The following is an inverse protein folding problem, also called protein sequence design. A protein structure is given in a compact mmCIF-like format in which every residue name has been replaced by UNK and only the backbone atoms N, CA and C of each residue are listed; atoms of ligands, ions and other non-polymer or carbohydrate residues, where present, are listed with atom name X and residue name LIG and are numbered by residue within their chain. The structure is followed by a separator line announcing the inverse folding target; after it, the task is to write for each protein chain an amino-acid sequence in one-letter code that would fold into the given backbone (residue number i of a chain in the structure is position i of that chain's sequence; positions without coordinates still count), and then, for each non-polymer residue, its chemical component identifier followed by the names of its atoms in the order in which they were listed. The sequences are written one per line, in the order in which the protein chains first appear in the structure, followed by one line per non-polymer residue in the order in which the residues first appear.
data_IF_806651303937
#
_entry.id   IF_806651303937
#
_cell.length_a   1.000
_cell.length_b   1.000
_cell.length_c   1.000
_cell.angle_alpha   90.00
_cell.angle_beta   90.00
_cell.angle_gamma   90.00
#
_symmetry.space_group_name_H-M   'P 1'
#
loop_
_entity.id
_entity.type
_entity.pdbx_description
1 polymer ?
#
# COMPACT_ATOMS: atom_id res chain seq x y z
N UNK A 1 -14.29 -24.31 -4.57
CA UNK A 1 -13.34 -23.38 -3.48
C UNK A 1 -13.63 -23.46 -2.27
N UNK A 2 -12.15 -22.97 -1.69
CA UNK A 2 -12.11 -22.84 -0.25
C UNK A 2 -11.42 -21.36 0.07
N UNK A 3 -12.01 -20.78 0.91
CA UNK A 3 -11.08 -19.28 1.36
C UNK A 3 -11.16 -19.40 3.02
N UNK A 4 -9.85 -19.03 3.38
CA UNK A 4 -9.37 -19.31 4.67
C UNK A 4 -9.00 -18.19 5.09
N UNK A 5 -9.89 -16.76 6.01
CA UNK A 5 -9.06 -15.73 6.05
C UNK A 5 -8.80 -16.24 7.50
N UNK A 6 -6.81 -16.15 7.58
CA UNK A 6 -6.11 -16.22 8.39
C UNK A 6 -6.01 -14.84 9.33
N UNK A 7 -6.73 -13.65 9.12
CA UNK A 7 -6.83 -12.48 10.40
C UNK A 7 -7.29 -13.08 10.98
N UNK A 8 -6.43 -13.59 12.35
CA UNK A 8 -6.79 -13.32 14.35
C UNK A 8 -7.72 -12.42 14.14
N UNK A 9 -7.96 -11.18 13.90
CA UNK A 9 -8.25 -10.26 14.74
C UNK A 9 -9.61 -9.79 13.85
N UNK A 10 -9.80 -10.70 12.94
CA UNK A 10 -10.96 -9.92 11.79
C UNK A 10 -10.56 -8.19 11.75
N UNK A 11 -11.36 -8.26 10.88
CA UNK A 11 -11.68 -6.51 10.13
C UNK A 11 -10.36 -5.73 9.69
N UNK A 12 -9.78 -4.97 10.31
CA UNK A 12 -8.61 -3.88 8.89
C UNK A 12 -7.59 -4.64 9.76
N UNK A 13 -6.51 -4.93 8.72
CA UNK A 13 -5.20 -5.60 9.31
C UNK A 13 -4.81 -7.07 9.46
N UNK A 14 -3.14 -7.36 9.42
CA UNK A 14 -3.29 -8.95 9.07
C UNK A 14 -3.78 -9.25 7.99
N UNK A 15 -4.01 -8.82 6.95
CA UNK A 15 -4.61 -9.20 5.77
C UNK A 15 -3.86 -10.20 4.93
N UNK A 16 -4.53 -12.01 4.95
CA UNK A 16 -3.97 -12.86 4.17
C UNK A 16 -5.05 -13.89 3.88
N UNK A 17 -5.19 -14.19 2.94
CA UNK A 17 -6.09 -15.12 2.56
C UNK A 17 -5.71 -16.17 2.21
N UNK A 18 -5.65 -17.64 2.37
CA UNK A 18 -5.96 -18.75 2.08
C UNK A 18 -6.77 -19.43 1.30
N UNK A 19 -6.18 -19.65 -0.54
CA UNK A 19 -7.38 -19.83 -1.41
C UNK A 19 -6.63 -21.10 -2.14
N UNK A 20 -7.83 -22.37 -2.23
CA UNK A 20 -7.96 -23.37 -2.51
C UNK A 20 -8.83 -23.77 -4.20
N UNK A 21 -8.82 -23.73 -5.20
CA UNK A 21 -9.02 -23.66 -5.95
C UNK A 21 -8.43 -25.04 -6.91
N UNK A 22 -9.59 -25.99 -7.07
CA UNK A 22 -8.37 -27.32 -7.73
C UNK A 22 -7.72 -27.65 -6.94
N UNK A 23 -6.42 -27.99 -7.98
CA UNK A 23 -4.97 -28.81 -7.07
C UNK A 23 -4.18 -27.49 -6.90
N UNK A 24 -4.70 -26.22 -6.90
CA UNK A 24 -4.17 -24.83 -6.93
C UNK A 24 -4.26 -24.34 -4.88
N UNK A 25 -2.63 -24.18 -4.97
CA UNK A 25 -2.77 -23.23 -3.19
C UNK A 25 -2.35 -22.37 -3.33
N UNK A 26 -2.91 -20.80 -2.93
CA UNK A 26 -2.21 -19.61 -2.69
C UNK A 26 -2.60 -18.70 -1.88
N UNK A 27 -1.80 -17.58 -1.59
CA UNK A 27 -2.30 -16.44 -0.71
C UNK A 27 -2.60 -15.32 -1.46
N UNK A 28 -3.64 -14.56 -1.15
CA UNK A 28 -3.57 -13.07 -1.30
C UNK A 28 -3.39 -12.39 -0.67
N UNK A 29 -2.17 -11.72 -0.38
CA UNK A 29 -1.74 -10.75 1.06
C UNK A 29 -0.97 -11.62 1.74
N UNK A 30 -0.43 -10.71 2.51
CA UNK A 30 0.30 -10.94 3.92
C UNK A 30 0.71 -10.01 4.68
N UNK A 31 0.09 -9.48 5.38
CA UNK A 31 0.32 -8.27 6.04
C UNK A 31 0.82 -8.62 7.68
N UNK A 32 1.19 -7.07 8.20
CA UNK A 32 0.97 -7.41 9.73
C UNK A 32 -0.13 -6.14 10.11
N UNK A 33 -0.68 -6.55 11.19
CA UNK A 33 -2.16 -5.39 12.12
C UNK A 33 -1.26 -4.50 12.51
N UNK A 34 -1.64 -3.46 12.50
CA UNK A 34 -1.20 -2.03 12.32
C UNK A 34 -1.72 -1.39 14.17
N UNK A 35 -2.07 -1.79 15.04
CA UNK A 35 -2.72 -1.86 16.34
C UNK A 35 -1.87 -2.32 17.31
N UNK A 36 -1.12 -3.52 16.59
CA UNK A 36 -0.32 -5.08 16.93
C UNK A 36 0.96 -4.27 17.11
N UNK A 37 1.64 -5.26 18.14
CA UNK A 37 3.14 -5.35 17.76
C UNK A 37 3.69 -6.71 17.77
N UNK A 38 4.82 -7.07 17.49
CA UNK A 38 5.47 -8.67 17.65
C UNK A 38 4.78 -9.47 17.15
N UNK A 39 4.31 -11.03 17.49
CA UNK A 39 3.66 -12.21 17.11
C UNK A 39 1.98 -11.89 17.39
N UNK A 40 1.81 -10.98 17.94
CA UNK A 40 -0.08 -10.81 17.87
C UNK A 40 -0.28 -9.71 16.91
N UNK A 41 0.86 -9.41 15.76
CA UNK A 41 0.35 -8.29 14.50
C UNK A 41 0.24 -9.43 13.87
N UNK A 42 0.30 -10.76 13.69
CA UNK A 42 0.44 -11.77 12.57
C UNK A 42 -0.37 -12.39 12.31
N UNK A 43 -0.36 -12.64 11.19
CA UNK A 43 -1.61 -13.95 10.63
C UNK A 43 -1.36 -15.12 11.02
N UNK A 44 -2.20 -16.15 10.90
CA UNK A 44 -2.65 -17.47 11.38
C UNK A 44 -1.75 -18.26 9.79
N UNK A 45 -0.86 -18.04 10.33
CA UNK A 45 0.49 -18.76 9.19
C UNK A 45 0.65 -20.25 9.22
N UNK A 46 0.57 -20.44 11.06
CA UNK A 46 0.74 -22.08 11.11
C UNK A 46 -0.58 -22.73 10.94
N UNK A 47 -1.69 -22.33 10.11
CA UNK A 47 -2.19 -22.98 9.58
C UNK A 47 -2.75 -23.41 8.15
N UNK A 48 -1.48 -22.74 7.88
CA UNK A 48 -0.53 -22.78 6.34
C UNK A 48 0.44 -24.12 6.32
N UNK A 49 0.45 -25.41 5.90
CA UNK A 49 1.42 -26.33 5.70
C UNK A 49 2.60 -25.80 4.65
N UNK A 50 3.51 -26.05 6.05
CA UNK A 50 4.69 -25.62 4.92
C UNK A 50 5.15 -26.57 3.37
N UNK A 51 5.91 -25.33 2.47
CA UNK A 51 5.99 -25.96 1.09
C UNK A 51 4.54 -26.20 0.86
N UNK A 52 3.18 -25.85 0.80
CA UNK A 52 2.18 -26.13 0.20
C UNK A 52 1.64 -25.08 -0.72
N UNK A 53 1.79 -24.06 -0.72
CA UNK A 53 1.80 -23.15 -1.68
C UNK A 53 2.33 -22.92 -2.46
N UNK A 54 1.51 -22.40 -3.83
CA UNK A 54 1.86 -22.93 -5.42
C UNK A 54 2.58 -21.48 -5.86
N UNK A 55 1.82 -20.42 -5.51
CA UNK A 55 2.17 -19.19 -5.52
C UNK A 55 1.59 -18.25 -4.50
N UNK A 56 2.23 -16.69 -4.12
CA UNK A 56 1.80 -15.95 -3.45
C UNK A 56 1.62 -14.53 -4.21
N UNK A 57 0.33 -14.26 -4.16
CA UNK A 57 -0.13 -12.46 -4.66
C UNK A 57 0.09 -11.81 -3.77
N UNK A 58 0.43 -10.37 -4.36
CA UNK A 58 0.34 -9.36 -3.53
C UNK A 58 -0.22 -7.89 -4.07
N UNK A 59 -1.35 -7.71 -3.75
CA UNK A 59 -2.36 -6.78 -3.88
C UNK A 59 -1.66 -5.41 -4.20
N UNK A 60 -0.82 -4.93 -2.77
CA UNK A 60 -0.70 -3.76 -2.96
C UNK A 60 0.90 -3.43 -1.65
N UNK A 61 1.48 -2.41 -1.74
CA UNK A 61 2.09 -2.42 -0.25
C UNK A 61 2.15 -1.91 0.97
N UNK A 62 0.71 -1.21 1.21
CA UNK A 62 0.59 -1.25 2.73
C UNK A 62 0.56 -2.09 3.51
N UNK A 63 1.33 -1.81 4.69
CA UNK A 63 1.96 -2.84 5.83
C UNK A 63 1.14 -4.33 5.78
N UNK A 64 0.11 -3.44 6.21
CA UNK A 64 -1.13 -4.52 6.55
C UNK A 64 -1.89 -5.74 5.66
N UNK A 65 -0.85 -5.40 4.16
CA UNK A 65 -1.06 -6.53 3.60
C UNK A 65 0.09 -6.91 2.86
N UNK A 66 1.61 -6.53 2.95
CA UNK A 66 2.79 -6.82 2.79
C UNK A 66 3.75 -7.20 4.03
N UNK A 67 3.25 -6.82 5.24
CA UNK A 67 4.03 -6.42 6.60
C UNK A 67 4.86 -7.78 7.03
N UNK A 68 3.96 -8.53 6.44
CA UNK A 68 4.42 -10.18 7.05
C UNK A 68 5.10 -11.24 6.17
N UNK A 69 4.28 -10.73 4.93
CA UNK A 69 5.20 -11.45 3.52
C UNK A 69 6.82 -11.89 3.68
N UNK A 70 7.65 -11.22 4.21
CA UNK A 70 8.70 -12.15 4.58
C UNK A 70 8.80 -13.45 5.39
N UNK A 71 7.82 -13.57 6.41
CA UNK A 71 7.87 -14.55 6.63
C UNK A 71 7.16 -15.66 6.51
N UNK A 72 6.13 -15.13 5.49
CA UNK A 72 5.07 -16.62 4.69
C UNK A 72 6.09 -16.67 3.90
N UNK A 73 6.79 -15.93 2.89
CA UNK A 73 7.92 -16.30 1.83
C UNK A 73 8.79 -17.06 2.46
N UNK A 74 9.32 -17.25 3.56
CA UNK A 74 10.38 -18.40 4.21
C UNK A 74 9.63 -19.45 4.63
N UNK A 75 8.59 -20.08 4.97
CA UNK A 75 7.86 -21.16 4.81
C UNK A 75 7.23 -21.73 3.62
N UNK A 76 7.62 -20.43 2.74
CA UNK A 76 7.01 -21.22 1.08
C UNK A 76 8.20 -21.21 0.26
N UNK A 77 9.61 -21.78 0.28
CA UNK A 77 10.54 -20.60 -0.08
C UNK A 77 10.57 -20.85 -1.67
N UNK A 78 9.72 -21.83 -2.65
CA UNK A 78 9.61 -22.40 -3.72
C UNK A 78 8.43 -21.62 -4.74
N UNK A 79 7.40 -20.98 -3.07
CA UNK A 79 6.65 -20.20 -3.85
C UNK A 79 6.72 -18.92 -4.58
N UNK A 80 6.68 -18.56 -5.86
CA UNK A 80 7.01 -16.65 -5.92
C UNK A 80 5.68 -15.97 -5.70
N UNK A 81 6.41 -15.13 -5.26
CA UNK A 81 5.45 -13.62 -5.51
C UNK A 81 5.19 -12.97 -6.75
N UNK A 82 4.19 -12.81 -7.24
CA UNK A 82 3.11 -12.68 -8.25
C UNK A 82 2.99 -10.94 -7.63
N UNK A 83 3.20 -9.91 -8.19
CA UNK A 83 3.21 -8.27 -8.48
C UNK A 83 3.16 -8.03 -9.32
N UNK A 84 2.60 -6.43 -8.91
CA UNK A 84 2.67 -5.67 -9.95
C UNK A 84 4.33 -4.68 -10.32
N UNK A 85 4.63 -4.21 -11.14
CA UNK A 85 6.03 -3.44 -11.28
C UNK A 85 5.99 -2.82 -10.41
N UNK A 86 5.31 -2.04 -9.98
CA UNK A 86 5.43 -0.52 -9.21
C UNK A 86 5.48 -1.02 -7.63
N UNK A 87 4.66 -2.07 -6.99
CA UNK A 87 4.51 -2.99 -5.94
C UNK A 87 6.24 -3.28 -5.81
N UNK A 88 7.00 -3.53 -6.73
CA UNK A 88 8.08 -5.12 -6.87
C UNK A 88 9.39 -3.71 -6.20
N UNK A 89 9.06 -2.60 -6.85
CA UNK A 89 9.87 -1.22 -6.28
C UNK A 89 9.63 -0.79 -4.44
N UNK A 90 8.25 -0.58 -4.84
CA UNK A 90 7.97 0.20 -3.38
C UNK A 90 7.72 -1.18 -2.09
N UNK A 91 7.88 -2.16 -2.58
CA UNK A 91 7.76 -3.36 -1.27
C UNK A 91 9.42 -3.48 -1.25
N UNK A 92 10.13 -3.47 -1.38
CA UNK A 92 11.33 -3.23 -1.09
C UNK A 92 12.00 -2.09 -0.13
N UNK A 93 11.40 -1.17 -0.46
CA UNK A 93 11.75 0.21 0.72
C UNK A 93 10.65 -0.13 1.94
N UNK A 94 9.64 -0.11 1.60
CA UNK A 94 8.88 -0.23 2.94
C UNK A 94 8.92 -1.70 3.73
N UNK A 95 9.22 -2.90 3.38
CA UNK A 95 9.64 -3.73 4.18
C UNK A 95 11.13 -3.46 4.48
N UNK A 96 12.30 -3.06 3.84
CA UNK A 96 13.42 -2.30 4.51
C UNK A 96 12.88 -1.42 5.79
N UNK A 97 12.21 -0.29 5.57
CA UNK A 97 11.92 0.33 6.57
C UNK A 97 11.16 -0.62 7.92
N UNK A 98 10.35 -1.13 7.59
CA UNK A 98 9.33 -2.32 8.70
C UNK A 98 10.83 -2.52 10.09
N UNK A 99 11.73 -3.26 9.08
CA UNK A 99 12.84 -3.62 9.85
C UNK A 99 13.29 -2.98 10.59
N UNK A 100 13.71 -1.29 10.48
CA UNK A 100 14.48 -0.04 11.56
C UNK A 100 13.42 0.00 11.90
N UNK A 101 11.92 0.13 11.86
CA UNK A 101 10.64 0.68 13.00
C UNK A 101 10.57 -0.36 14.15
N UNK A 102 10.52 -2.14 13.44
CA UNK A 102 10.80 -3.49 14.74
C UNK A 102 11.82 -3.12 15.62
N UNK A 103 13.07 -2.90 14.90
CA UNK A 103 14.17 -2.86 16.16
C UNK A 103 13.85 -1.47 16.78
N UNK A 104 13.92 -0.40 16.01
CA UNK A 104 12.97 0.79 17.59
C UNK A 104 11.98 0.14 18.34
N UNK A 105 10.87 -0.52 17.90
CA UNK A 105 10.15 -1.17 19.01
C UNK A 105 10.16 -2.02 19.50
N UNK A 106 11.26 -2.57 19.45
CA UNK A 106 12.07 -3.76 20.27
C UNK A 106 12.30 -3.10 21.87
N UNK A 107 12.89 -1.72 21.65
CA UNK A 107 13.71 -1.20 22.56
C UNK A 107 12.17 -0.66 23.29
N UNK A 108 11.46 -0.04 22.47
CA UNK A 108 10.58 0.82 23.15
C UNK A 108 9.28 0.20 23.46
N UNK A 109 9.22 -1.16 23.32
CA UNK A 109 7.73 -1.97 23.81
C UNK A 109 8.13 -3.65 24.33
N UNK A 110 9.86 -3.18 24.69
CA UNK A 110 10.50 -4.47 25.52
C UNK A 110 10.03 -5.55 24.78
N UNK A 111 10.23 -5.85 23.22
CA UNK A 111 9.56 -7.01 22.37
C UNK A 111 10.87 -7.55 21.91
N UNK A 112 11.31 -8.61 22.69
CA UNK A 112 12.71 -9.23 22.36
C UNK A 112 12.66 -9.76 20.58
N UNK A 113 11.49 -10.72 20.40
CA UNK A 113 11.06 -11.09 19.49
C UNK A 113 11.16 -10.09 17.62
N UNK A 114 11.37 -9.19 18.08
CA UNK A 114 12.04 -8.08 17.40
C UNK A 114 13.60 -7.93 16.67
N UNK A 115 13.33 -7.62 15.50
CA UNK A 115 12.79 -7.89 14.36
C UNK A 115 12.04 -8.93 13.81
N UNK A 116 10.91 -9.16 13.20
CA UNK A 116 10.30 -10.86 12.97
C UNK A 116 11.15 -11.00 11.95
N UNK A 117 11.60 -10.22 10.77
CA UNK A 117 12.62 -10.66 10.09
C UNK A 117 13.91 -9.50 9.80
N UNK A 118 14.71 -10.25 9.30
CA UNK A 118 16.37 -9.51 8.63
C UNK A 118 15.95 -9.21 7.22
N UNK A 119 17.86 -8.99 6.88
CA UNK A 119 18.01 -8.80 5.76
C UNK A 119 18.21 -10.02 5.03
N UNK A 120 18.73 -10.97 5.26
CA UNK A 120 18.77 -12.25 4.33
C UNK A 120 17.04 -12.85 4.36
N UNK A 121 15.94 -12.89 4.71
CA UNK A 121 14.88 -13.25 4.41
C UNK A 121 14.01 -12.17 3.56
N UNK A 122 14.65 -10.75 3.43
CA UNK A 122 14.61 -9.97 2.05
C UNK A 122 14.90 -10.07 1.10
N UNK A 123 15.95 -10.43 1.18
CA UNK A 123 17.02 -10.94 -0.57
C UNK A 123 16.43 -11.83 -0.38
N UNK A 124 16.28 -13.21 -0.17
CA UNK A 124 15.43 -14.09 -0.46
C UNK A 124 14.03 -13.72 -0.75
N UNK A 125 13.14 -12.95 -0.56
CA UNK A 125 11.43 -12.61 -1.03
C UNK A 125 12.33 -11.84 -2.38
N UNK A 126 13.11 -10.44 -2.52
CA UNK A 126 13.11 -10.27 -3.47
C UNK A 126 13.76 -10.73 -4.77
N UNK A 127 14.02 -12.04 -4.50
CA UNK A 127 14.81 -12.52 -5.98
C UNK A 127 13.29 -13.94 -6.19
N UNK A 128 12.43 -13.50 -5.32
CA UNK A 128 11.02 -14.61 -5.97
C UNK A 128 10.09 -13.75 -5.85
N UNK A 129 10.22 -12.21 -6.15
CA UNK A 129 9.41 -10.86 -6.62
C UNK A 129 9.28 -11.59 -8.52
N UNK A 130 7.76 -11.74 -9.07
CA UNK A 130 7.71 -12.37 -10.52
C UNK A 130 6.45 -10.84 -10.77
N UNK A 131 7.13 -9.49 -11.30
CA UNK A 131 5.87 -8.56 -12.01
C UNK A 131 5.34 -9.34 -12.77
N UNK A 132 4.24 -9.26 -12.74
CA UNK A 132 2.85 -9.62 -13.42
C UNK A 132 2.62 -7.67 -14.59
N UNK A 133 2.33 -8.31 -15.79
CA UNK A 133 1.76 -6.90 -16.19
C UNK A 133 0.25 -7.10 -16.19
N UNK A 134 -0.23 -5.33 -16.08
CA UNK A 134 -1.57 -5.49 -15.80
C UNK A 134 -2.64 -5.83 -17.11
N UNK A 135 -3.64 -6.08 -16.74
CA UNK A 135 -4.29 -6.55 -17.83
C UNK A 135 -3.82 -7.95 -18.89
N UNK A 136 -2.73 -8.72 -18.55
CA UNK A 136 -2.23 -9.83 -19.15
C UNK A 136 -2.26 -10.90 -18.55
N UNK A 137 -3.28 -12.10 -18.60
CA UNK A 137 -3.51 -12.98 -18.18
C UNK A 137 -1.92 -13.74 -18.60
N UNK A 138 -1.96 -14.48 -16.88
CA UNK A 138 -0.45 -15.40 -16.63
C UNK A 138 -1.03 -16.69 -16.21
N UNK A 139 -0.82 -17.47 -17.11
CA UNK A 139 -1.49 -19.22 -17.23
C UNK A 139 -0.29 -19.84 -15.98
N UNK A 140 -1.01 -20.76 -14.77
CA UNK A 140 -0.20 -21.39 -14.01
C UNK A 140 -0.80 -22.89 -14.69
N UNK A 141 0.01 -23.92 -14.34
CA UNK A 141 -0.68 -25.33 -14.91
C UNK A 141 0.26 -26.35 -13.65
N UNK A 142 -0.75 -27.17 -13.18
CA UNK A 142 -0.72 -27.88 -12.38
C UNK A 142 -1.75 -29.30 -11.81
N UNK A 143 -0.95 -30.29 -12.17
CA UNK A 143 -1.59 -31.61 -11.89
C UNK A 143 -2.33 -32.02 -13.59
N UNK A 144 -2.37 -31.20 -14.68
CA UNK A 144 -3.32 -31.15 -15.92
C UNK A 144 -4.49 -30.25 -15.57
N UNK A 145 -4.33 -29.77 -14.62
CA UNK A 145 -5.37 -28.34 -14.56
C UNK A 145 -4.58 -26.88 -14.81
N UNK A 146 -5.36 -26.34 -15.05
CA UNK A 146 -4.78 -24.82 -15.64
C UNK A 146 -5.82 -23.83 -14.64
N UNK A 147 -5.08 -22.66 -14.75
CA UNK A 147 -5.52 -20.94 -13.70
C UNK A 147 -4.91 -19.94 -14.62
N UNK A 148 -5.76 -19.06 -14.82
CA UNK A 148 -5.10 -17.71 -15.47
C UNK A 148 -5.32 -16.83 -14.24
N UNK A 149 -4.35 -16.04 -14.40
CA UNK A 149 -4.03 -15.01 -13.18
C UNK A 149 -4.19 -13.48 -13.82
N UNK A 150 -4.98 -12.59 -13.75
CA UNK A 150 -4.74 -11.54 -14.48
C UNK A 150 -4.56 -10.54 -13.30
N UNK A 151 -3.58 -9.06 -13.36
CA UNK A 151 -3.97 -8.04 -12.42
C UNK A 151 -4.74 -6.71 -13.08
N UNK A 152 -5.00 -6.26 -12.24
CA UNK A 152 -6.25 -5.07 -13.05
C UNK A 152 -5.82 -3.77 -12.11
N UNK A 153 -6.02 -2.14 -12.79
CA UNK A 153 -5.15 -1.91 -12.04
C UNK A 153 -6.70 -1.36 -10.79
N UNK A 154 -6.03 -1.33 -9.61
CA UNK A 154 -7.28 -1.07 -8.83
C UNK A 154 -7.46 0.66 -7.83
N UNK A 155 -6.41 1.88 -8.13
CA UNK A 155 -6.71 2.85 -7.95
C UNK A 155 -6.28 3.36 -6.80
N UNK A 156 -6.09 2.25 -5.94
CA UNK A 156 -5.99 2.94 -3.88
C UNK A 156 -4.73 3.50 -4.03
N UNK A 157 -3.21 2.64 -4.80
CA UNK A 157 -2.18 3.15 -4.09
C UNK A 157 -1.51 2.82 -5.03
N UNK A 158 -0.07 3.71 -5.37
CA UNK A 158 0.73 3.34 -6.86
C UNK A 158 1.42 1.90 -6.99
N UNK A 159 0.77 0.83 -8.03
CA UNK A 159 1.00 -0.41 -7.88
C UNK A 159 -0.04 -1.43 -7.00
N UNK A 160 -1.07 -0.74 -6.57
CA UNK A 160 -2.30 -1.54 -6.04
C UNK A 160 -2.96 -2.43 -7.52
N UNK A 161 -3.20 -3.41 -6.93
CA UNK A 161 -4.29 -4.38 -8.15
C UNK A 161 -5.28 -4.88 -7.73
N UNK A 162 -6.10 -4.99 -8.21
CA UNK A 162 -7.38 -6.33 -8.18
C UNK A 162 -6.83 -7.78 -8.60
N UNK A 163 -7.19 -8.82 -8.36
CA UNK A 163 -6.93 -10.03 -8.93
C UNK A 163 -8.03 -10.75 -9.44
N UNK A 164 -8.07 -10.96 -10.80
CA UNK A 164 -8.68 -11.99 -11.49
C UNK A 164 -7.98 -13.03 -11.41
N UNK A 165 -8.93 -14.24 -10.83
CA UNK A 165 -8.51 -15.85 -10.94
C UNK A 165 -9.34 -16.61 -11.52
N UNK A 166 -8.73 -17.22 -12.95
CA UNK A 166 -9.92 -17.64 -13.90
C UNK A 166 -9.92 -19.34 -13.84
N UNK A 167 -10.26 -20.34 -13.36
CA UNK A 167 -10.38 -21.17 -13.61
C UNK A 167 -11.53 -22.11 -14.91
N UNK A 168 -11.41 -23.23 -15.32
CA UNK A 168 -12.44 -23.52 -16.51
C UNK A 168 -13.84 -23.50 -15.74
N UNK A 169 -14.11 -23.77 -14.22
CA UNK A 169 -15.11 -24.06 -13.63
C UNK A 169 -16.05 -22.18 -13.17
N UNK A 170 -14.86 -21.46 -12.50
CA UNK A 170 -15.42 -20.44 -12.13
C UNK A 170 -14.10 -19.11 -12.21
N UNK A 171 -14.48 -17.81 -12.07
CA UNK A 171 -13.75 -16.72 -12.05
C UNK A 171 -14.17 -16.05 -10.54
N UNK A 172 -12.92 -16.07 -9.83
CA UNK A 172 -13.04 -15.27 -8.27
C UNK A 172 -12.29 -13.76 -8.93
N UNK A 173 -12.89 -12.88 -8.45
CA UNK A 173 -12.06 -11.35 -8.33
C UNK A 173 -11.85 -11.27 -7.03
N UNK A 174 -10.72 -11.12 -6.39
CA UNK A 174 -10.40 -10.18 -5.19
C UNK A 174 -9.89 -8.76 -5.59
N UNK A 175 -10.20 -7.62 -4.85
CA UNK A 175 -10.25 -5.94 -5.07
C UNK A 175 -9.10 -5.70 -4.66
N UNK A 176 -8.80 -6.38 -3.76
CA UNK A 176 -7.72 -5.71 -2.39
C UNK A 176 -8.30 -4.44 -2.34
N UNK A 177 -7.78 -3.40 -1.65
CA UNK A 177 -8.27 -1.69 -1.44
C UNK A 177 -8.31 -1.33 -2.71
N UNK A 178 -9.31 -0.70 -3.12
CA UNK A 178 -9.93 -0.22 -4.35
C UNK A 178 -10.40 1.50 -3.88
N UNK A 179 -10.37 2.56 -5.23
CA UNK A 179 -10.62 3.56 -5.48
C UNK A 179 -10.72 3.86 -6.69
N UNK A 180 -12.44 4.13 -6.86
CA UNK A 180 -12.66 4.36 -8.49
C UNK A 180 -12.16 5.80 -8.79
N UNK A 181 -12.36 6.46 -7.95
CA UNK A 181 -12.09 7.70 -7.63
C UNK A 181 -10.72 8.62 -8.38
N UNK A 182 -10.26 9.47 -9.29
CA UNK A 182 -9.09 9.47 -9.70
C UNK A 182 -8.07 10.29 -8.40
N UNK A 183 -6.98 10.40 -8.01
CA UNK A 183 -6.37 11.14 -7.46
C UNK A 183 -5.66 12.03 -8.65
N UNK A 184 -5.02 13.01 -7.74
CA UNK A 184 -4.16 14.29 -8.66
C UNK A 184 -2.81 13.39 -9.07
N UNK A 185 -2.01 12.56 -8.54
CA UNK A 185 -1.16 11.52 -8.85
C UNK A 185 -1.47 9.79 -9.35
N UNK A 186 -2.81 9.69 -9.00
CA UNK A 186 -3.04 8.17 -9.74
C UNK A 186 -4.57 7.63 -10.68
N UNK A 187 -4.29 7.58 -11.39
CA UNK A 187 -5.78 7.22 -11.88
C UNK A 187 -6.34 5.74 -10.94
N UNK A 188 -8.27 6.18 -11.07
CA UNK A 188 -8.98 5.45 -10.29
C UNK A 188 -9.28 3.99 -10.99
N UNK A 189 -9.29 3.47 -10.56
CA UNK A 189 -9.62 2.18 -10.27
C UNK A 189 -9.90 1.57 -12.47
N UNK A 190 -9.25 0.43 -12.96
CA UNK A 190 -9.88 0.40 -14.03
C UNK A 190 -10.11 -1.35 -13.83
N UNK A 191 -11.19 -1.79 -13.86
CA UNK A 191 -11.55 -2.62 -13.50
C UNK A 191 -12.36 -3.46 -14.84
N UNK A 192 -12.52 -4.79 -15.43
CA UNK A 192 -13.39 -5.48 -16.05
C UNK A 192 -14.61 -5.13 -15.71
N UNK A 193 -15.65 -4.89 -16.21
CA UNK A 193 -17.49 -5.16 -16.00
C UNK A 193 -17.58 -6.21 -16.76
N UNK A 194 -16.83 -7.38 -16.05
CA UNK A 194 -17.50 -8.45 -16.64
C UNK A 194 -18.44 -9.36 -15.17
N UNK A 195 -19.38 -10.45 -15.17
CA UNK A 195 -19.56 -11.08 -14.24
C UNK A 195 -18.62 -12.66 -13.80
N UNK A 196 -18.38 -12.00 -12.54
CA UNK A 196 -17.39 -12.91 -11.76
C UNK A 196 -18.62 -14.14 -10.98
N UNK A 197 -17.94 -15.02 -10.61
CA UNK A 197 -18.83 -16.17 -9.80
C UNK A 197 -18.57 -15.66 -8.23
N UNK A 198 -17.36 -15.77 -7.96
CA UNK A 198 -17.20 -14.75 -6.70
C UNK A 198 -16.14 -13.77 -6.21
N UNK A 199 -16.64 -12.84 -5.61
CA UNK A 199 -16.40 -11.21 -5.34
C UNK A 199 -15.89 -11.38 -3.87
N UNK A 200 -14.26 -11.40 -3.64
CA UNK A 200 -13.97 -11.29 -2.51
C UNK A 200 -13.96 -9.46 -2.58
N UNK A 201 -14.16 -8.61 -1.82
CA UNK A 201 -14.21 -7.45 -1.84
C UNK A 201 -14.09 -6.89 -0.35
N UNK A 202 -12.93 -5.99 -0.18
CA UNK A 202 -12.95 -4.64 0.95
C UNK A 202 -14.31 -3.92 0.93
N UNK A 203 -14.08 -4.10 2.63
CA UNK A 203 -15.38 -3.46 2.93
C UNK A 203 -15.26 -2.23 4.44
N UNK A 204 -13.92 -1.65 3.72
CA UNK A 204 -13.46 -0.30 4.84
C UNK A 204 -14.31 0.76 5.34
N UNK A 205 -15.25 1.17 4.16
CA UNK A 205 -16.53 1.85 4.32
C UNK A 205 -17.59 1.81 4.27
N UNK A 206 -17.78 -0.12 4.38
CA UNK A 206 -19.07 -0.73 4.07
C UNK A 206 -20.22 -0.20 4.81
N UNK A 207 -20.06 0.32 5.71
CA UNK A 207 -21.23 0.73 7.03
C UNK A 207 -20.99 2.09 6.94
N UNK A 208 -20.46 2.62 6.38
CA UNK A 208 -20.54 4.49 5.83
C UNK A 208 -20.97 5.01 4.85
N UNK A 209 -22.57 5.22 4.79
CA UNK A 209 -22.46 5.86 3.66
C UNK A 209 -21.92 7.25 3.35
N UNK A 210 -21.84 7.58 1.99
CA UNK A 210 -21.17 8.82 2.11
C UNK A 210 -22.65 10.13 1.35
N UNK A 211 -22.29 10.71 1.68
CA UNK A 211 -23.16 12.49 1.29
C UNK A 211 -22.88 12.10 -0.28
N UNK A 212 -23.51 12.19 -0.88
CA UNK A 212 -24.01 12.68 -2.32
C UNK A 212 -23.41 14.07 -2.62
N UNK A 213 -23.49 14.77 -1.61
CA UNK A 213 -22.86 16.62 -1.86
C UNK A 213 -21.62 16.36 -1.27
N UNK A 214 -21.09 15.49 -0.81
CA UNK A 214 -19.42 16.10 -0.40
C UNK A 214 -18.71 15.12 -1.47
N UNK A 215 -18.65 16.11 -2.10
CA UNK A 215 -17.64 15.18 -3.46
C UNK A 215 -15.71 15.16 -3.06
N UNK A 216 -15.36 14.54 -3.77
CA UNK A 216 -13.65 14.72 -3.22
C UNK A 216 -13.22 16.29 -3.63
N UNK A 217 -13.49 16.76 -4.11
CA UNK A 217 -13.25 18.21 -4.63
C UNK A 217 -13.83 19.26 -3.47
N UNK A 218 -14.73 18.92 -3.02
CA UNK A 218 -15.49 19.87 -2.22
C UNK A 218 -14.53 19.64 -0.42
N UNK A 219 -13.88 18.54 -0.40
CA UNK A 219 -13.23 17.87 0.63
C UNK A 219 -11.95 18.71 0.84
N UNK A 220 -11.52 18.71 -0.65
CA UNK A 220 -9.80 19.73 -1.31
C UNK A 220 -10.33 21.06 -0.67
N UNK A 221 -11.05 21.69 -1.67
CA UNK A 221 -11.64 23.04 -0.90
C UNK A 221 -11.44 23.16 0.45
N UNK A 222 -11.99 22.72 1.36
CA UNK A 222 -12.84 22.74 2.97
C UNK A 222 -11.17 22.48 3.40
N UNK A 223 -10.32 21.51 2.87
CA UNK A 223 -8.80 21.41 3.68
C UNK A 223 -7.86 22.43 3.29
N UNK A 224 -8.52 23.06 2.12
CA UNK A 224 -7.62 24.36 1.54
C UNK A 224 -7.69 25.59 2.59
N UNK A 225 -9.61 25.89 2.36
CA UNK A 225 -9.83 26.86 3.25
C UNK A 225 -9.48 26.70 4.84
N UNK A 226 -9.61 25.48 5.82
CA UNK A 226 -9.13 25.53 7.10
C UNK A 226 -7.44 25.48 7.12
N UNK A 227 -6.39 25.29 6.31
CA UNK A 227 -5.08 25.43 6.18
C UNK A 227 -5.07 27.23 5.97
N UNK A 228 -5.76 27.71 4.83
CA UNK A 228 -5.68 29.17 4.75
C UNK A 228 -6.06 29.93 6.21
N UNK A 229 -7.27 29.57 6.51
CA UNK A 229 -7.60 30.44 8.08
C UNK A 229 -6.23 29.99 9.01
N UNK A 230 -5.91 28.94 9.12
CA UNK A 230 -4.96 28.73 10.22
C UNK A 230 -4.03 28.99 9.95
N UNK A 231 -2.96 29.40 8.52
CA UNK A 231 -2.18 30.10 8.13
C UNK A 231 -2.09 31.72 8.57
N UNK A 232 -3.38 32.30 8.15
CA UNK A 232 -3.72 34.12 8.32
C UNK A 232 -3.51 34.28 9.56
N UNK A 233 -4.10 33.45 10.51
CA UNK A 233 -4.01 34.08 12.35
C UNK A 233 -2.85 33.37 12.52
N UNK A 234 -1.58 33.45 11.77
CA UNK A 234 -0.19 32.95 12.16
C UNK A 234 -0.25 31.45 12.92
N UNK A 235 -0.92 30.80 12.80
CA UNK A 235 -0.55 29.20 13.02
C UNK A 235 -0.02 28.33 11.96
N UNK A 236 0.02 27.24 12.56
CA UNK A 236 0.88 25.79 11.58
C UNK A 236 -0.18 24.89 11.04
N UNK A 237 -0.38 24.55 10.21
CA UNK A 237 -0.80 23.23 9.76
C UNK A 237 -0.31 22.04 10.02
N UNK A 238 -0.76 21.16 11.03
CA UNK A 238 0.06 20.15 10.96
C UNK A 238 -1.20 18.79 10.35
N UNK A 239 -0.90 18.15 9.36
CA UNK A 239 -1.09 17.43 8.53
C UNK A 239 -0.79 15.52 8.51
N UNK A 240 -0.91 14.78 9.53
CA UNK A 240 -1.03 13.40 9.67
C UNK A 240 -1.15 13.03 8.23
N UNK A 241 -0.42 11.94 7.67
CA UNK A 241 -0.85 11.12 6.26
C UNK A 241 0.31 10.24 6.59
N UNK A 242 -0.44 9.28 5.67
CA UNK A 242 0.33 7.65 5.76
C UNK A 242 1.48 8.29 3.94
N UNK A 243 2.85 7.59 4.75
CA UNK A 243 3.85 7.64 4.10
C UNK A 243 3.18 7.29 2.79
N UNK A 244 3.04 6.22 2.13
CA UNK A 244 2.22 5.58 0.86
C UNK A 244 1.43 5.80 0.44
N UNK A 245 1.08 6.86 -0.74
CA UNK A 245 -0.11 7.29 -1.35
C UNK A 245 -0.33 8.43 -0.72
N UNK A 246 -1.04 8.75 0.37
CA UNK A 246 -1.53 10.03 0.49
C UNK A 246 -0.75 10.84 1.12
N UNK A 247 0.87 10.69 1.32
CA UNK A 247 1.75 12.11 1.59
C UNK A 247 1.65 12.57 0.17
N UNK A 248 2.04 11.66 -0.59
CA UNK A 248 2.36 12.37 -2.47
C UNK A 248 1.19 12.71 -2.91
N UNK A 249 0.03 12.09 -2.61
CA UNK A 249 -0.82 12.68 -3.08
C UNK A 249 -0.99 14.66 -2.62
N UNK A 250 -1.07 14.67 -1.04
CA UNK A 250 -0.72 15.96 -0.62
C UNK A 250 0.42 16.68 -1.11
N UNK A 251 1.49 16.51 -1.25
CA UNK A 251 2.49 17.31 -1.90
C UNK A 251 1.70 17.93 -3.03
N UNK A 252 1.27 16.46 -3.96
CA UNK A 252 0.85 18.00 -5.44
C UNK A 252 -0.76 18.43 -4.81
N UNK A 253 -1.43 18.38 -4.28
CA UNK A 253 -2.72 19.08 -3.85
C UNK A 253 -2.03 20.30 -3.29
N UNK A 254 -1.10 20.38 -2.55
CA UNK A 254 -0.55 21.71 -2.15
C UNK A 254 0.38 22.46 -3.13
N UNK A 255 0.77 22.19 -3.53
CA UNK A 255 2.00 22.76 -4.32
C UNK A 255 1.00 23.29 -5.63
N UNK A 256 -0.41 22.82 -6.32
CA UNK A 256 -0.80 23.51 -6.95
C UNK A 256 -1.70 24.49 -6.18
N UNK A 257 -1.98 24.47 -4.52
CA UNK A 257 -2.65 25.44 -3.77
C UNK A 257 -2.07 26.38 -4.29
N UNK A 258 -0.71 26.31 -3.47
CA UNK A 258 0.61 27.59 -3.85
C UNK A 258 1.00 27.99 -4.94
N UNK A 259 0.81 27.17 -6.06
CA UNK A 259 0.76 27.53 -7.30
C UNK A 259 -0.23 28.83 -7.75
N UNK A 260 -1.45 28.58 -7.82
CA UNK A 260 -3.11 28.92 -7.96
C UNK A 260 -3.35 30.10 -6.90
N UNK A 261 -1.91 30.36 -5.83
CA UNK A 261 -2.64 31.14 -4.59
C UNK A 261 -3.34 31.39 -3.67
N UNK A 262 -4.41 29.46 -4.00
CA UNK A 262 -4.50 29.57 -3.21
C UNK A 262 -4.62 29.80 -1.39
N UNK A 263 -3.42 29.35 -1.08
CA UNK A 263 -2.87 29.51 0.54
C UNK A 263 -1.44 30.16 0.11
N UNK A 264 -1.65 31.17 1.03
CA UNK A 264 -0.12 31.89 1.22
C UNK A 264 1.04 31.19 1.51
N UNK A 265 1.96 31.77 0.24
CA UNK A 265 3.54 30.86 0.06
C UNK A 265 4.21 30.60 1.84
N UNK A 266 4.15 29.53 2.24
CA UNK A 266 4.38 29.19 3.80
C UNK A 266 6.25 28.60 4.18
N UNK A 267 6.71 27.90 4.73
CA UNK A 267 7.77 27.28 4.85
C UNK A 267 7.01 25.92 5.19
N UNK A 268 7.33 24.84 3.66
CA UNK A 268 6.55 23.46 4.57
C UNK A 268 7.38 22.64 5.16
N UNK A 269 7.43 21.69 5.55
CA UNK A 269 7.69 20.39 6.80
C UNK A 269 7.61 19.20 6.33
N UNK A 270 8.47 18.75 5.45
CA UNK A 270 8.02 17.07 5.37
C UNK A 270 8.77 16.20 5.85
N UNK A 271 8.07 15.11 6.73
CA UNK A 271 9.55 13.92 7.47
C UNK A 271 9.11 13.11 6.92
N UNK A 272 9.52 11.23 7.92
CA UNK A 272 9.43 10.28 7.38
C UNK A 272 9.57 9.81 5.97
N UNK A 273 9.05 7.88 6.09
CA UNK A 273 9.40 7.58 5.12
C UNK A 273 8.76 8.21 3.75
N UNK A 274 8.00 8.71 3.42
CA UNK A 274 6.95 8.99 2.67
C UNK A 274 7.80 10.13 1.52
N UNK A 275 8.88 10.80 2.23
CA UNK A 275 9.84 11.50 1.53
C UNK A 275 11.04 10.63 1.15
N UNK A 276 11.31 9.59 1.29
CA UNK A 276 12.04 8.55 0.71
C UNK A 276 11.25 7.90 -0.28
N UNK A 277 10.05 7.79 -0.38
CA UNK A 277 9.28 7.10 -1.35
C UNK A 277 9.11 8.25 -2.78
N UNK A 278 9.02 9.61 -2.46
CA UNK A 278 8.98 10.64 -3.37
C UNK A 278 10.52 10.28 -5.21
N UNK A 279 11.29 9.46 -4.23
CA UNK A 279 12.18 8.90 -6.16
C UNK A 279 11.89 7.47 -6.29
N UNK A 280 10.79 6.47 -5.63
CA UNK A 280 10.24 5.64 -5.76
C UNK A 280 9.29 5.85 -6.89
N UNK A 281 8.35 7.14 -6.63
CA UNK A 281 6.89 7.20 -7.41
C UNK A 281 7.78 7.72 -8.64
N UNK A 282 9.10 9.10 -8.82
CA UNK A 282 8.94 9.60 -9.66
C UNK A 282 9.68 8.42 -10.84
N UNK A 283 10.54 7.16 -10.14
CA UNK A 283 10.88 6.72 -11.02
C UNK A 283 10.07 5.34 -11.89
N UNK A 284 8.63 5.13 -10.56
CA UNK A 284 7.67 4.40 -11.29
C UNK A 284 7.16 5.14 -12.43
N UNK A 285 6.87 6.63 -12.36
CA UNK A 285 5.95 7.89 -13.23
C UNK A 285 6.38 7.60 -14.29
N UNK A 286 7.87 7.13 -14.43
CA UNK A 286 8.71 7.16 -15.84
C UNK A 286 8.34 5.84 -16.38
N UNK A 287 7.89 4.55 -16.18
CA UNK A 287 7.74 3.57 -16.60
C UNK A 287 6.22 3.02 -16.93
N UNK A 288 5.32 4.13 -16.18
CA UNK A 288 3.81 3.89 -16.24
C UNK A 288 3.04 4.99 -16.59
N UNK A 289 2.14 4.73 -17.43
CA UNK A 289 1.03 5.87 -17.47
C UNK A 289 0.00 6.18 -16.68
N UNK A 290 -0.12 5.78 -15.44
CA UNK A 290 -1.35 5.52 -14.60
C UNK A 290 -0.97 6.81 -13.39
N UNK A 291 0.40 6.87 -13.22
CA UNK A 291 1.42 7.46 -12.53
C UNK A 291 1.35 9.06 -12.46
N UNK A 292 0.73 9.84 -11.76
CA UNK A 292 1.42 11.25 -12.53
C UNK A 292 1.77 11.89 -11.06
N UNK A 293 3.58 11.59 -10.64
CA UNK A 293 4.01 12.47 -9.71
C UNK A 293 5.52 12.64 -10.17
N UNK A 294 6.32 13.62 -9.93
CA UNK A 294 7.25 14.44 -10.30
C UNK A 294 7.94 14.92 -8.66
N UNK A 295 9.37 14.67 -8.50
CA UNK A 295 10.01 14.97 -7.49
C UNK A 295 10.65 16.67 -7.37
N UNK A 296 10.09 17.70 -8.88
CA UNK A 296 9.83 18.49 -8.81
C UNK A 296 9.19 19.12 -7.60
N UNK A 297 8.02 18.55 -7.39
CA UNK A 297 6.98 19.28 -6.33
C UNK A 297 7.86 19.37 -5.38
N UNK A 298 8.48 18.79 -4.72
CA UNK A 298 9.35 19.23 -3.08
C UNK A 298 9.46 20.69 -3.43
N UNK A 299 10.53 20.93 -4.63
CA UNK A 299 11.55 21.87 -5.09
C UNK A 299 10.34 23.52 -5.30
N UNK A 300 9.38 23.18 -6.48
CA UNK A 300 8.39 24.00 -6.63
C UNK A 300 7.78 24.41 -5.07
N UNK A 301 7.44 23.25 -4.00
CA UNK A 301 6.81 23.97 -2.64
C UNK A 301 7.82 24.73 -2.04
N UNK A 302 8.76 24.22 -2.16
CA UNK A 302 10.15 24.69 -1.56
C UNK A 302 10.13 23.80 0.21
N UNK A 303 9.65 22.71 0.05
CA UNK A 303 9.84 21.30 1.02
C UNK A 303 11.09 21.25 1.74
N UNK A 304 11.00 21.07 2.78
CA UNK A 304 12.43 20.75 3.31
C UNK A 304 11.55 20.03 4.75
N UNK A 305 13.08 19.18 5.01
CA UNK A 305 13.07 18.26 5.81
C UNK A 305 12.54 19.02 7.44
N UNK A 306 11.97 18.10 8.12
CA UNK A 306 11.63 18.74 9.62
C UNK A 306 12.87 18.94 10.60
N UNK A 307 13.30 19.95 10.97
CA UNK A 307 14.63 19.63 11.52
C UNK A 307 14.65 18.72 12.49
N UNK A 308 15.72 17.98 13.07
CA UNK A 308 15.63 17.27 14.18
C UNK A 308 15.26 17.72 15.82
N UNK A 309 15.38 19.23 16.25
CA UNK A 309 15.44 19.97 17.01
C UNK A 309 14.13 20.87 16.76
N UNK A 310 13.23 21.17 17.42
CA UNK A 310 12.21 21.96 16.93
C UNK A 310 11.76 22.61 18.68
N UNK A 311 12.04 23.92 19.19
CA UNK A 311 11.57 24.51 20.16
C UNK A 311 10.19 24.61 19.88
N UNK A 312 9.21 24.05 21.08
CA UNK A 312 7.81 25.35 20.89
C UNK A 312 7.84 26.18 21.07
N UNK A 313 7.02 27.18 20.45
CA UNK A 313 6.53 28.79 20.17
C UNK A 313 7.80 29.30 19.45
N UNK A 314 9.13 28.23 18.61
CA UNK A 314 9.70 29.35 18.24
C UNK A 314 9.86 28.96 16.65
N UNK A 315 10.34 29.65 15.72
CA UNK A 315 10.51 29.56 14.29
C UNK A 315 11.61 28.07 13.96
N UNK A 316 10.77 27.45 13.23
CA UNK A 316 11.68 26.01 12.90
C UNK A 316 13.16 26.94 12.63
N UNK A 317 14.14 26.57 12.42
CA UNK A 317 15.72 26.98 11.91
C UNK A 317 15.63 26.87 10.18
N UNK A 318 15.62 28.16 9.72
CA UNK A 318 15.33 28.12 8.23
C UNK A 318 16.94 28.16 7.41
N UNK A 319 17.54 27.07 8.22
CA UNK A 319 18.30 26.80 7.14
C UNK A 319 18.04 26.12 5.49
#
# INVERSE_FOLDING_TARGET
MKFTDLNPHGGIGANCTLCETGPFRFVIDSGIHPKYAGNESLPHHDLIQRNSLDFIILTHCHLDHLGSLPLLSRQHPDAPVLLSYASSILARRMLSNSVSVMKRQRGELNLPELPLYGRGDLSTLYDRMKPLSINTPQRVEKDGNSIEITLHHAGHVAGAVSVEVKSERERIFFTGDLLFNDQRTLDGADLPLKPVDVLVTETTRGGASRDPGRQRESELVSLLENVRKTLNRGGSALIPVFALGRMQEMLVVLDDAFRRKAIPKVPVFCSGLGMDLVNHFHEISKNTNRLRFNRKVLKSMGARPLPRKVEPGRPPPMK
#
